data_IF_928174534747
#
_entry.id   IF_928174534747
#
_cell.length_a   1.000
_cell.length_b   1.000
_cell.length_c   1.000
_cell.angle_alpha   90.00
_cell.angle_beta   90.00
_cell.angle_gamma   90.00
#
_symmetry.space_group_name_H-M   'P 1'
#
loop_
_entity.id
_entity.type
_entity.pdbx_description
1 polymer ?
#
# COMPACT_ATOMS: atom_id res chain seq x y z
N UNK A 1 2.18 -3.61 12.53
CA UNK A 1 1.09 -3.91 13.36
C UNK A 1 -0.05 -4.11 12.15
N UNK A 2 -0.37 -5.44 11.73
CA UNK A 2 -1.65 -5.75 11.15
C UNK A 2 -2.70 -5.35 12.03
N UNK A 3 -3.46 -4.72 11.81
CA UNK A 3 -4.95 -4.36 12.26
C UNK A 3 -5.77 -5.86 12.32
N UNK A 4 -6.47 -6.52 13.21
CA UNK A 4 -7.31 -6.99 12.72
C UNK A 4 -8.49 -6.88 13.15
N UNK A 5 -9.45 -6.71 12.31
CA UNK A 5 -10.97 -6.59 11.49
C UNK A 5 -11.65 -7.82 11.75
N UNK A 6 -12.65 -7.60 13.17
CA UNK A 6 -13.60 -8.59 13.56
C UNK A 6 -14.95 -9.23 13.17
N UNK A 7 -14.73 -8.62 11.76
CA UNK A 7 -16.28 -8.54 11.02
C UNK A 7 -15.97 -10.26 10.26
N UNK A 8 -17.70 -10.39 10.80
CA UNK A 8 -17.69 -11.83 9.53
C UNK A 8 -18.32 -11.46 8.21
N UNK A 9 -17.87 -12.36 7.49
CA UNK A 9 -17.90 -11.98 6.28
C UNK A 9 -18.72 -13.42 5.34
N UNK A 10 -19.30 -13.34 4.71
CA UNK A 10 -19.55 -14.60 3.89
C UNK A 10 -18.97 -14.80 2.19
N UNK A 11 -18.47 -15.94 2.01
CA UNK A 11 -17.94 -15.64 0.26
C UNK A 11 -19.05 -15.92 -0.61
N UNK A 12 -20.06 -17.01 -0.11
CA UNK A 12 -21.05 -17.74 -1.16
C UNK A 12 -22.35 -17.60 0.13
N UNK A 13 -23.28 -17.11 -0.65
CA UNK A 13 -24.55 -17.58 0.76
C UNK A 13 -25.46 -18.36 -0.58
N UNK A 14 -26.27 -19.62 -0.03
CA UNK A 14 -27.17 -20.41 -0.58
C UNK A 14 -28.31 -20.20 -0.01
N UNK A 15 -29.78 -20.03 -0.85
CA UNK A 15 -30.38 -19.53 -0.63
C UNK A 15 -31.74 -19.65 -0.92
N UNK A 16 -33.20 -20.21 -0.49
CA UNK A 16 -33.97 -20.75 -1.31
C UNK A 16 -35.05 -19.89 -1.60
N UNK A 17 -35.08 -19.66 -3.16
CA UNK A 17 -35.85 -18.59 -3.46
C UNK A 17 -37.08 -18.70 -3.87
N UNK A 18 -38.34 -18.64 -3.43
CA UNK A 18 -39.87 -19.41 -3.55
C UNK A 18 -40.43 -18.10 -4.61
N UNK A 19 -41.14 -18.51 -5.49
CA UNK A 19 -41.67 -17.39 -6.04
C UNK A 19 -42.94 -17.55 -5.88
N UNK A 20 -43.72 -16.23 -5.46
CA UNK A 20 -44.80 -15.79 -4.36
C UNK A 20 -45.93 -16.19 -5.38
N UNK A 21 -46.20 -16.19 -6.57
CA UNK A 21 -47.27 -17.14 -6.98
C UNK A 21 -47.88 -18.02 -7.23
N UNK A 22 -46.78 -19.34 -7.89
CA UNK A 22 -46.54 -19.94 -7.86
C UNK A 22 -46.28 -21.10 -6.49
N UNK A 23 -45.50 -20.70 -5.82
CA UNK A 23 -45.19 -21.55 -4.90
C UNK A 23 -44.14 -22.26 -4.94
N UNK A 24 -43.31 -22.29 -6.41
CA UNK A 24 -42.26 -23.17 -6.79
C UNK A 24 -41.08 -22.53 -6.11
N UNK A 25 -40.19 -23.09 -5.35
CA UNK A 25 -38.72 -23.22 -4.66
C UNK A 25 -37.42 -23.47 -5.39
N UNK A 26 -36.58 -22.57 -5.79
CA UNK A 26 -35.55 -22.86 -6.51
C UNK A 26 -34.41 -22.69 -5.27
N UNK A 27 -33.33 -23.65 -5.46
CA UNK A 27 -32.12 -23.21 -4.89
C UNK A 27 -31.02 -22.63 -5.73
N UNK A 28 -30.44 -21.36 -4.99
CA UNK A 28 -29.52 -20.49 -5.74
C UNK A 28 -28.31 -20.30 -4.55
N UNK A 29 -27.20 -20.33 -5.28
CA UNK A 29 -25.86 -20.17 -4.65
C UNK A 29 -25.07 -18.69 -5.60
N UNK A 30 -25.01 -17.66 -4.86
CA UNK A 30 -24.64 -16.77 -4.84
C UNK A 30 -23.41 -16.33 -4.64
N UNK A 31 -22.21 -15.99 -5.36
CA UNK A 31 -20.95 -15.76 -4.87
C UNK A 31 -20.45 -14.35 -4.61
N UNK A 32 -19.97 -13.58 -4.24
CA UNK A 32 -19.98 -12.36 -3.67
C UNK A 32 -19.37 -11.77 -4.98
N UNK A 33 -20.49 -10.61 -4.79
CA UNK A 33 -20.43 -9.53 -5.87
C UNK A 33 -20.66 -10.50 -7.53
N UNK A 34 -21.69 -11.95 -7.30
CA UNK A 34 -22.07 -12.53 -8.86
C UNK A 34 -23.18 -12.06 -8.89
N UNK A 35 -23.76 -12.41 -9.89
CA UNK A 35 -24.78 -12.30 -10.61
C UNK A 35 -25.62 -13.56 -11.19
N UNK A 36 -26.88 -13.71 -10.58
CA UNK A 36 -27.25 -15.15 -10.96
C UNK A 36 -28.81 -14.53 -12.06
N UNK A 37 -29.39 -15.07 -12.98
CA UNK A 37 -30.25 -14.88 -13.77
C UNK A 37 -31.64 -16.13 -13.45
N UNK A 38 -32.55 -15.44 -12.86
CA UNK A 38 -33.70 -16.46 -12.70
C UNK A 38 -34.16 -16.87 -13.95
N UNK A 39 -35.68 -17.79 -13.85
CA UNK A 39 -36.37 -18.51 -14.98
C UNK A 39 -37.05 -17.22 -16.09
N UNK A 40 -37.33 -16.13 -15.15
CA UNK A 40 -38.17 -15.13 -15.66
C UNK A 40 -37.21 -13.91 -16.13
N UNK A 41 -35.80 -14.31 -16.30
CA UNK A 41 -35.43 -13.15 -16.26
C UNK A 41 -34.92 -12.11 -15.36
N UNK A 42 -35.22 -11.86 -14.11
CA UNK A 42 -34.80 -11.10 -13.13
C UNK A 42 -33.49 -11.39 -12.63
N UNK A 43 -32.59 -10.77 -12.15
CA UNK A 43 -30.82 -10.54 -12.08
C UNK A 43 -31.05 -10.57 -10.40
N UNK A 44 -30.56 -11.49 -9.74
CA UNK A 44 -30.37 -11.16 -8.35
C UNK A 44 -28.38 -10.94 -8.07
N UNK A 45 -28.62 -9.94 -7.41
CA UNK A 45 -26.92 -9.40 -7.21
C UNK A 45 -26.50 -9.59 -5.76
N UNK A 46 -25.53 -10.36 -5.29
CA UNK A 46 -25.25 -10.54 -4.08
C UNK A 46 -24.19 -9.05 -3.47
N UNK A 47 -24.83 -8.29 -3.18
CA UNK A 47 -24.30 -6.81 -2.10
C UNK A 47 -23.16 -7.09 -1.25
N UNK A 48 -23.99 -7.63 -0.08
CA UNK A 48 -23.39 -7.07 1.07
C UNK A 48 -23.64 -8.89 2.09
N UNK A 49 -23.00 -8.70 2.54
CA UNK A 49 -22.67 -9.83 3.69
C UNK A 49 -22.56 -9.31 5.63
N UNK A 50 -23.34 -9.28 6.24
CA UNK A 50 -23.13 -8.87 7.84
C UNK A 50 -23.55 -10.32 8.88
N UNK A 51 -22.45 -10.73 9.60
CA UNK A 51 -22.23 -11.32 10.34
C UNK A 51 -23.36 -11.38 11.81
N UNK A 52 -23.48 -10.33 11.90
CA UNK A 52 -24.73 -9.30 12.80
C UNK A 52 -25.45 -8.68 12.47
N UNK A 53 -26.55 -8.31 11.90
CA UNK A 53 -27.40 -7.75 11.33
C UNK A 53 -28.45 -7.45 12.44
N UNK A 54 -27.88 -5.90 12.79
CA UNK A 54 -28.92 -5.27 13.45
C UNK A 54 -29.63 -3.74 12.60
N UNK A 55 -30.93 -3.63 12.99
CA UNK A 55 -31.73 -2.39 12.27
C UNK A 55 -30.78 -1.24 12.99
N UNK A 56 -30.06 -0.39 12.68
CA UNK A 56 -29.64 0.85 12.98
C UNK A 56 -27.93 1.12 12.40
N UNK A 57 -27.91 2.02 13.03
CA UNK A 57 -26.05 2.22 12.73
C UNK A 57 -25.32 1.00 12.98
N UNK A 58 -24.85 0.63 12.21
CA UNK A 58 -23.78 -0.72 12.78
C UNK A 58 -22.89 0.06 13.79
N UNK A 59 -21.99 -0.72 14.39
CA UNK A 59 -21.38 -0.66 15.58
C UNK A 59 -19.84 -0.93 14.67
N UNK A 60 -18.82 -0.50 14.23
CA UNK A 60 -17.87 -1.08 13.43
C UNK A 60 -17.00 -1.32 14.29
N UNK A 61 -16.51 -1.75 15.74
CA UNK A 61 -16.21 -1.66 16.93
C UNK A 61 -16.34 -3.67 16.73
N UNK A 62 -17.85 -4.03 16.79
CA UNK A 62 -18.41 -5.04 17.39
C UNK A 62 -17.77 -6.11 16.48
N UNK A 63 -17.31 -7.65 17.35
CA UNK A 63 -17.17 -8.16 17.08
C UNK A 63 -18.15 -9.57 16.34
N UNK A 64 -17.64 -9.58 15.02
CA UNK A 64 -19.04 -10.27 14.37
C UNK A 64 -18.55 -11.36 13.64
N UNK A 65 -17.30 -11.70 14.56
CA UNK A 65 -16.75 -13.17 13.78
C UNK A 65 -17.45 -14.77 14.32
N UNK A 66 -18.33 -14.64 15.05
CA UNK A 66 -19.01 -15.77 15.37
C UNK A 66 -20.67 -15.92 14.74
N UNK A 67 -20.63 -15.03 14.05
CA UNK A 67 -22.22 -14.79 13.25
C UNK A 67 -23.14 -14.84 13.84
N UNK A 68 -23.27 -13.74 15.06
CA UNK A 68 -24.90 -13.85 16.03
C UNK A 68 -26.25 -13.79 15.05
N UNK A 69 -26.29 -12.83 14.41
CA UNK A 69 -27.23 -13.09 13.46
C UNK A 69 -27.10 -12.18 12.07
N UNK A 70 -26.74 -13.83 10.97
CA UNK A 70 -26.27 -13.66 9.56
C UNK A 70 -27.48 -12.98 9.04
N UNK A 71 -26.83 -11.83 8.34
CA UNK A 71 -28.07 -11.47 6.75
C UNK A 71 -27.32 -11.24 5.35
N UNK A 72 -27.65 -11.45 4.51
CA UNK A 72 -27.62 -11.04 2.75
C UNK A 72 -28.25 -10.19 2.51
N UNK A 73 -27.46 -9.33 2.02
CA UNK A 73 -28.14 -7.82 1.18
C UNK A 73 -27.58 -8.61 0.11
N UNK A 74 -29.39 -8.52 -0.69
CA UNK A 74 -28.92 -8.51 -2.36
C UNK A 74 -29.90 -8.34 -3.39
N UNK A 75 -29.67 -7.52 -4.48
CA UNK A 75 -30.22 -6.54 -4.96
C UNK A 75 -31.17 -7.78 -6.55
N UNK A 76 -32.23 -7.37 -6.51
CA UNK A 76 -33.66 -7.70 -6.89
C UNK A 76 -33.70 -7.14 -8.42
N UNK A 77 -33.25 -7.11 -9.86
CA UNK A 77 -33.28 -6.85 -10.64
C UNK A 77 -34.45 -6.98 -11.65
N UNK A 78 -35.53 -6.96 -11.62
CA UNK A 78 -36.79 -7.67 -12.46
C UNK A 78 -36.53 -7.12 -14.08
N UNK A 79 -36.80 -7.66 -14.57
CA UNK A 79 -36.88 -7.56 -16.44
C UNK A 79 -37.94 -6.61 -16.96
N UNK A 80 -36.86 -5.15 -17.20
CA UNK A 80 -37.95 -4.12 -16.97
C UNK A 80 -38.55 -3.19 -15.88
N UNK A 81 -37.74 -3.49 -14.50
CA UNK A 81 -38.51 -3.13 -13.41
C UNK A 81 -37.06 -2.65 -12.68
N UNK A 82 -37.55 -1.80 -11.77
CA UNK A 82 -36.67 -0.82 -10.57
C UNK A 82 -35.42 -1.93 -9.96
N UNK A 83 -34.12 -1.37 -9.47
CA UNK A 83 -33.58 -2.60 -8.30
C UNK A 83 -34.46 -2.44 -7.23
N UNK A 84 -34.51 -3.54 -6.70
CA UNK A 84 -35.05 -3.31 -4.63
C UNK A 84 -33.50 -4.31 -4.29
N UNK A 85 -33.88 -3.85 -2.95
CA UNK A 85 -33.10 -4.59 -2.52
C UNK A 85 -33.66 -5.22 -0.83
N UNK A 86 -33.27 -6.48 -0.96
CA UNK A 86 -33.62 -7.71 -0.41
C UNK A 86 -32.94 -8.13 0.69
N UNK A 87 -33.32 -8.11 2.24
CA UNK A 87 -32.34 -8.60 3.36
C UNK A 87 -32.91 -9.90 3.16
N UNK A 88 -32.02 -10.58 3.01
CA UNK A 88 -32.08 -12.77 3.34
C UNK A 88 -31.62 -12.69 4.95
N UNK A 89 -32.62 -13.48 5.27
CA UNK A 89 -31.85 -13.55 6.82
C UNK A 89 -31.97 -15.13 7.36
N UNK A 90 -30.55 -14.98 7.86
CA UNK A 90 -30.42 -16.34 8.69
C UNK A 90 -31.52 -17.21 9.06
N UNK A 91 -31.57 -18.81 9.55
CA UNK A 91 -32.43 -19.33 9.85
C UNK A 91 -32.96 -18.98 11.03
N UNK A 92 -32.45 -18.08 12.15
CA UNK A 92 -32.54 -17.65 13.35
C UNK A 92 -34.16 -16.40 13.19
N UNK A 93 -33.81 -15.82 12.06
CA UNK A 93 -34.69 -14.62 11.69
C UNK A 93 -35.44 -15.01 10.63
N UNK A 94 -35.64 -16.15 9.98
CA UNK A 94 -36.50 -16.80 9.14
C UNK A 94 -37.91 -16.67 8.77
N UNK A 95 -38.57 -16.77 10.00
CA UNK A 95 -39.79 -16.64 10.41
C UNK A 95 -40.85 -14.97 10.48
N UNK A 96 -39.56 -14.29 10.74
CA UNK A 96 -40.60 -12.65 10.93
C UNK A 96 -40.93 -12.27 9.99
N UNK A 97 -41.65 -11.51 10.10
CA UNK A 97 -42.76 -11.05 8.70
C UNK A 97 -41.49 -9.77 7.75
N UNK A 98 -40.77 -9.89 7.80
CA UNK A 98 -39.60 -9.15 7.28
C UNK A 98 -39.19 -9.94 6.20
N UNK A 99 -38.94 -11.38 6.84
CA UNK A 99 -37.84 -12.24 5.87
C UNK A 99 -39.31 -12.56 4.93
N UNK A 100 -40.61 -12.63 5.34
CA UNK A 100 -41.41 -13.20 4.02
C UNK A 100 -42.52 -12.17 3.27
N UNK A 101 -41.49 -10.95 3.06
CA UNK A 101 -41.86 -10.07 1.99
C UNK A 101 -41.44 -10.16 0.76
N UNK A 102 -41.97 -10.13 -0.08
CA UNK A 102 -41.90 -10.45 -1.66
C UNK A 102 -41.06 -9.42 -1.68
N UNK A 103 -40.03 -9.31 -3.03
CA UNK A 103 -38.99 -8.68 -3.93
C UNK A 103 -39.55 -9.55 -5.03
N UNK A 104 -39.76 -8.74 -6.22
CA UNK A 104 -39.49 -9.23 -7.75
C UNK A 104 -39.93 -9.85 -7.95
N UNK A 105 -41.40 -10.54 -7.18
CA UNK A 105 -42.23 -11.59 -7.14
C UNK A 105 -41.57 -12.51 -6.32
N UNK A 106 -40.44 -12.46 -5.52
CA UNK A 106 -39.85 -13.28 -4.84
C UNK A 106 -39.73 -13.22 -3.83
N UNK A 107 -39.50 -14.60 -3.15
CA UNK A 107 -39.52 -14.75 -1.09
C UNK A 107 -37.85 -15.33 -1.42
N UNK A 108 -37.16 -14.78 -0.38
CA UNK A 108 -36.06 -15.36 0.25
C UNK A 108 -35.55 -15.75 1.41
N UNK A 109 -35.17 -17.02 1.39
CA UNK A 109 -34.17 -17.58 2.73
C UNK A 109 -33.48 -18.05 2.56
N UNK A 110 -32.59 -17.69 3.83
CA UNK A 110 -30.90 -18.00 3.60
C UNK A 110 -31.32 -19.94 4.05
N UNK A 111 -29.97 -20.42 3.34
CA UNK A 111 -30.10 -22.01 3.98
C UNK A 111 -28.79 -22.08 3.99
N UNK A 112 -28.00 -21.58 3.84
CA UNK A 112 -26.77 -21.71 4.13
C UNK A 112 -25.20 -20.34 3.61
N UNK A 113 -24.10 -20.32 4.07
CA UNK A 113 -23.35 -19.30 3.86
C UNK A 113 -22.05 -19.74 4.16
N UNK A 114 -20.95 -19.63 3.12
CA UNK A 114 -19.84 -19.90 3.47
C UNK A 114 -18.51 -19.04 4.19
N UNK A 115 -18.45 -19.16 5.49
CA UNK A 115 -17.64 -18.00 5.89
C UNK A 115 -16.16 -17.66 5.72
N UNK A 116 -16.47 -16.79 5.62
CA UNK A 116 -14.77 -15.90 4.93
C UNK A 116 -13.57 -16.18 6.27
N UNK A 117 -12.40 -16.39 5.83
CA UNK A 117 -10.98 -16.72 6.52
C UNK A 117 -11.21 -14.93 6.95
N UNK A 118 -10.58 -14.93 8.31
CA UNK A 118 -9.76 -13.35 8.84
C UNK A 118 -9.26 -12.45 7.60
N UNK A 119 -9.86 -11.39 7.46
CA UNK A 119 -9.42 -10.49 6.13
C UNK A 119 -8.31 -9.50 6.90
N UNK A 120 -6.85 -10.04 6.69
CA UNK A 120 -5.51 -9.51 7.13
C UNK A 120 -5.55 -8.38 6.38
N UNK A 121 -5.90 -6.81 6.67
CA UNK A 121 -5.88 -5.53 6.36
C UNK A 121 -4.37 -5.50 5.99
N UNK A 122 -3.96 -4.74 4.99
CA UNK A 122 -3.28 -4.42 5.00
C UNK A 122 -3.00 -3.23 5.49
N UNK A 123 -2.59 -2.51 6.79
CA UNK A 123 -2.88 -0.96 7.11
C UNK A 123 -1.41 -0.36 6.59
N UNK A 124 -1.67 0.20 5.73
CA UNK A 124 -0.39 1.59 5.41
C UNK A 124 -0.62 2.41 6.12
N UNK A 125 0.21 2.08 7.57
CA UNK A 125 0.13 3.61 8.26
C UNK A 125 1.14 4.67 7.97
N UNK A 126 0.70 5.87 7.22
CA UNK A 126 2.20 6.76 6.92
C UNK A 126 2.61 7.04 8.67
N UNK A 127 3.56 7.04 8.56
CA UNK A 127 4.68 7.40 10.04
C UNK A 127 5.22 9.09 9.81
N UNK A 128 4.39 9.57 10.90
CA UNK A 128 4.58 11.43 10.15
C UNK A 128 6.50 11.80 10.31
N UNK A 129 6.71 10.97 11.51
CA UNK A 129 8.04 11.32 11.80
C UNK A 129 9.56 10.65 10.86
N UNK A 130 9.39 9.58 9.86
CA UNK A 130 10.04 9.35 9.12
C UNK A 130 11.12 10.24 8.32
N UNK A 131 10.36 11.29 7.94
CA UNK A 131 10.77 12.17 7.24
C UNK A 131 12.16 12.95 7.73
N UNK A 132 12.43 13.17 9.43
CA UNK A 132 13.01 13.55 10.28
C UNK A 132 13.97 12.90 10.17
N UNK A 133 14.13 11.52 10.44
CA UNK A 133 15.02 10.71 10.72
C UNK A 133 15.78 10.61 9.10
N UNK A 134 15.42 10.10 7.96
CA UNK A 134 16.16 10.48 6.64
C UNK A 134 17.06 11.69 6.94
N UNK A 135 16.42 13.04 7.27
CA UNK A 135 16.99 14.16 7.02
C UNK A 135 18.42 14.21 8.20
N UNK A 136 18.31 13.50 9.23
CA UNK A 136 19.37 13.28 10.49
C UNK A 136 20.42 12.04 9.32
N UNK A 137 19.70 11.52 9.08
CA UNK A 137 21.00 9.93 8.37
C UNK A 137 21.44 10.66 7.13
N UNK A 138 21.41 11.61 6.50
CA UNK A 138 21.88 12.13 5.07
C UNK A 138 22.67 13.13 5.38
N UNK A 139 22.48 13.91 6.43
CA UNK A 139 23.49 14.91 7.02
C UNK A 139 24.62 14.42 8.33
N UNK A 140 24.20 13.15 8.74
CA UNK A 140 25.77 11.96 9.39
C UNK A 140 26.11 11.81 8.21
N UNK A 141 25.62 11.20 6.87
CA UNK A 141 26.27 10.71 5.87
C UNK A 141 27.47 12.02 4.86
N UNK A 142 27.03 13.25 4.56
CA UNK A 142 27.39 13.89 3.84
C UNK A 142 28.61 15.07 5.56
N UNK A 143 28.28 14.64 6.45
CA UNK A 143 29.19 15.04 7.71
C UNK A 143 30.56 14.23 7.53
N UNK A 144 30.29 13.06 7.36
CA UNK A 144 31.52 11.85 7.48
C UNK A 144 32.34 11.74 6.03
N UNK A 145 31.17 11.86 5.23
CA UNK A 145 31.97 12.14 3.91
C UNK A 145 32.94 13.60 3.78
N UNK A 146 32.63 14.47 4.14
CA UNK A 146 33.20 16.01 4.62
C UNK A 146 34.55 15.56 5.31
N UNK A 147 34.67 15.04 6.79
CA UNK A 147 35.57 14.76 7.25
C UNK A 147 37.01 13.73 6.62
N UNK A 148 36.53 12.77 5.49
CA UNK A 148 37.09 12.06 5.05
C UNK A 148 37.36 13.12 3.79
N UNK A 149 36.65 13.35 3.12
CA UNK A 149 37.10 14.21 1.74
C UNK A 149 38.01 15.28 2.02
N UNK A 150 38.26 16.39 3.17
CA UNK A 150 38.82 16.99 3.01
C UNK A 150 40.13 16.76 4.02
N UNK A 151 41.67 16.40 3.04
CA UNK A 151 42.36 16.04 3.29
C UNK A 151 43.29 17.38 3.52
N UNK A 152 43.72 18.10 4.49
CA UNK A 152 44.85 18.77 4.33
C UNK A 152 45.73 18.62 3.40
N UNK A 153 45.97 19.86 2.77
CA UNK A 153 47.29 19.57 1.82
C UNK A 153 48.51 20.89 2.08
N UNK A 154 49.51 20.55 2.51
CA UNK A 154 50.43 21.68 2.40
C UNK A 154 51.69 21.58 1.41
N UNK A 155 51.85 22.55 0.60
CA UNK A 155 52.90 22.82 -0.70
C UNK A 155 53.81 23.62 -0.32
N UNK A 156 55.19 23.15 -0.27
CA UNK A 156 56.18 24.34 0.22
C UNK A 156 57.02 24.53 -1.56
N UNK A 157 56.98 25.67 -1.78
CA UNK A 157 57.81 26.29 -2.53
C UNK A 157 59.12 26.80 -2.17
N UNK A 158 60.43 26.40 -2.75
CA UNK A 158 61.79 26.90 -2.57
C UNK A 158 62.41 27.32 -3.58
N UNK A 159 62.65 28.89 -3.49
CA UNK A 159 63.57 29.66 -5.20
C UNK A 159 64.41 29.81 -4.21
N UNK A 160 65.84 29.08 -4.99
CA UNK A 160 67.05 29.29 -5.05
C UNK A 160 67.98 29.96 -6.28
N UNK A 161 68.64 31.02 -6.14
CA UNK A 161 69.39 31.33 -6.90
C UNK A 161 71.10 30.38 -7.75
N UNK A 162 70.76 29.64 -8.65
CA UNK A 162 71.58 28.91 -9.06
C UNK A 162 72.55 29.66 -9.95
N UNK A 163 73.83 29.20 -10.00
CA UNK A 163 75.07 30.14 -10.28
C UNK A 163 75.59 30.44 -11.16
N UNK A 164 74.41 29.96 -12.00
CA UNK A 164 74.64 30.83 -13.65
C UNK A 164 73.33 31.75 -14.05
N UNK A 165 72.76 32.60 -13.02
CA UNK A 165 71.82 33.33 -13.11
C UNK A 165 70.68 33.20 -13.36
N UNK A 166 70.37 31.50 -13.27
CA UNK A 166 69.12 31.23 -13.51
C UNK A 166 68.32 30.37 -11.92
N UNK A 167 67.43 30.86 -11.76
CA UNK A 167 66.73 30.58 -10.74
C UNK A 167 66.21 29.01 -9.93
N UNK A 168 66.36 28.34 -9.73
CA UNK A 168 66.08 27.03 -9.34
C UNK A 168 64.68 26.85 -7.82
N UNK A 169 63.82 26.16 -8.96
CA UNK A 169 62.62 26.18 -8.07
C UNK A 169 62.09 24.82 -7.33
N UNK A 170 62.44 24.25 -5.86
CA UNK A 170 62.05 23.23 -5.69
C UNK A 170 60.79 22.89 -5.05
N UNK A 171 59.47 22.61 -5.31
CA UNK A 171 58.74 22.32 -4.56
C UNK A 171 58.42 20.68 -3.55
N UNK A 172 58.32 20.70 -2.59
CA UNK A 172 57.47 19.67 -1.49
C UNK A 172 56.31 20.08 -1.29
N UNK A 173 55.84 18.79 -1.52
CA UNK A 173 54.42 18.64 -1.34
C UNK A 173 54.37 17.28 0.33
N UNK A 174 53.03 17.45 0.99
CA UNK A 174 52.95 16.82 2.01
C UNK A 174 51.04 17.08 1.68
N UNK A 175 50.91 15.67 1.69
CA UNK A 175 49.30 15.42 2.42
C UNK A 175 48.79 14.34 3.20
N UNK A 176 48.38 14.55 4.01
CA UNK A 176 47.90 13.24 5.13
C UNK A 176 47.22 12.33 4.41
N UNK A 177 46.19 12.36 3.73
CA UNK A 177 45.06 12.03 2.99
C UNK A 177 45.17 11.85 1.62
N UNK A 178 45.13 10.61 0.70
CA UNK A 178 45.12 10.73 -0.79
C UNK A 178 46.17 10.91 -1.58
N UNK A 179 47.49 10.32 -1.26
CA UNK A 179 48.89 10.49 -2.10
C UNK A 179 48.49 10.24 -3.43
N UNK A 180 47.81 9.54 -3.92
CA UNK A 180 47.75 9.08 -5.12
C UNK A 180 46.74 10.06 -5.87
N UNK A 181 45.84 10.40 -5.59
CA UNK A 181 44.79 11.44 -5.87
C UNK A 181 46.11 12.89 -6.39
N UNK A 182 46.82 13.04 -5.60
CA UNK A 182 47.47 14.61 -5.10
C UNK A 182 48.58 14.56 -6.40
N UNK A 183 49.31 13.06 -7.02
CA UNK A 183 50.14 12.95 -7.50
C UNK A 183 49.71 13.42 -9.29
N UNK A 184 48.31 13.29 -9.42
CA UNK A 184 48.22 13.91 -11.24
C UNK A 184 48.10 15.36 -10.88
N UNK A 185 47.80 15.65 -9.64
CA UNK A 185 47.43 17.84 -9.48
C UNK A 185 48.97 17.77 -9.42
N UNK A 186 49.98 17.39 -8.68
CA UNK A 186 50.95 18.10 -9.03
C UNK A 186 51.97 17.73 -10.21
N UNK A 187 51.66 16.94 -11.05
CA UNK A 187 52.17 16.82 -12.26
C UNK A 187 52.03 18.03 -12.82
N UNK A 188 50.03 18.18 -13.08
CA UNK A 188 50.11 19.32 -13.80
C UNK A 188 50.26 20.29 -13.01
N UNK A 189 50.55 21.04 -11.79
CA UNK A 189 51.27 21.93 -11.19
C UNK A 189 52.51 22.24 -11.97
N UNK A 190 53.37 20.87 -11.85
CA UNK A 190 54.91 21.15 -12.46
C UNK A 190 54.95 21.31 -13.67
N UNK A 191 54.00 21.03 -14.53
CA UNK A 191 53.81 21.36 -15.70
C UNK A 191 53.45 22.74 -16.10
N UNK A 192 52.57 23.12 -15.24
CA UNK A 192 52.31 24.78 -15.65
C UNK A 192 53.46 25.52 -15.56
N UNK A 193 54.07 25.11 -14.22
CA UNK A 193 55.56 26.03 -13.71
C UNK A 193 56.36 26.12 -14.88
N UNK A 194 56.74 24.77 -15.43
CA UNK A 194 58.00 24.73 -16.50
C UNK A 194 57.08 25.06 -17.99
N UNK A 195 55.88 25.17 -18.26
CA UNK A 195 55.53 26.24 -19.52
C UNK A 195 55.95 27.36 -19.41
N UNK A 196 55.51 28.14 -17.91
CA UNK A 196 55.69 29.68 -18.00
C UNK A 196 57.03 29.87 -18.42
N UNK A 197 57.95 28.87 -18.37
CA UNK A 197 59.50 28.93 -18.61
C UNK A 197 59.32 28.94 -19.86
N UNK A 198 58.80 28.79 -21.02
CA UNK A 198 59.32 28.34 -22.22
C UNK A 198 58.84 29.84 -22.77
N UNK A 199 57.67 30.36 -22.23
CA UNK A 199 56.78 31.63 -23.37
C UNK A 199 57.85 32.67 -22.55
N UNK A 200 58.74 33.07 -21.71
CA UNK A 200 59.45 34.14 -21.49
C UNK A 200 60.79 34.22 -22.18
N UNK A 201 60.68 33.28 -23.38
CA UNK A 201 62.19 33.44 -23.65
C UNK A 201 61.71 34.72 -25.04
#
# INVERSE_FOLDING_TARGET
>A
QASFVPIGRARTVRMAVTNASTGSTEEVTLERDGTHQLADGTKLIFSEFRGDFVIGPEDPNEDTTSYPNPAAIIHVAPPGGGLETATVFGPEMADIPAAKKPYGGYIFRMLDFERVSHQHVLAVQRDPGSTVVYIGFALLTITLAGVFGFSHRRVWAAIEEGADGRSEVTFGVHTNRNPNGFDEQFDELTRSVEGVREETE
#
